data_IF_917466932167
#
_entry.id   IF_917466932167
#
_cell.length_a   1.000
_cell.length_b   1.000
_cell.length_c   1.000
_cell.angle_alpha   90.00
_cell.angle_beta   90.00
_cell.angle_gamma   90.00
#
_symmetry.space_group_name_H-M   'P 1'
#
loop_
_entity.id
_entity.type
_entity.pdbx_description
1 polymer ?
#
# COMPACT_ATOMS: atom_id res chain seq x y z
N UNK A 1 24.88 -14.74 -79.51
CA UNK A 1 25.02 -14.17 -78.04
C UNK A 1 24.24 -13.36 -77.66
N UNK A 2 23.66 -13.68 -76.56
CA UNK A 2 22.54 -13.29 -76.34
C UNK A 2 22.54 -12.66 -74.76
N UNK A 3 22.20 -11.94 -74.67
CA UNK A 3 22.24 -10.62 -73.07
C UNK A 3 21.03 -10.63 -72.92
N UNK A 4 20.61 -11.40 -71.70
CA UNK A 4 19.18 -10.89 -70.55
C UNK A 4 19.26 -9.77 -69.83
N UNK A 5 18.07 -8.69 -69.61
CA UNK A 5 18.06 -8.04 -69.12
C UNK A 5 17.95 -8.28 -67.56
N UNK A 6 18.43 -8.34 -66.79
CA UNK A 6 17.98 -8.66 -65.33
C UNK A 6 17.25 -8.14 -64.40
N UNK A 7 16.46 -8.58 -63.77
CA UNK A 7 15.73 -7.67 -62.68
C UNK A 7 15.86 -7.32 -61.60
N UNK A 8 16.85 -6.49 -61.59
CA UNK A 8 17.77 -5.84 -60.60
C UNK A 8 17.43 -4.68 -60.23
N UNK A 9 16.23 -4.02 -60.64
CA UNK A 9 15.62 -2.39 -59.91
C UNK A 9 14.59 -2.45 -59.24
N UNK A 10 14.04 -3.83 -58.54
CA UNK A 10 12.30 -3.68 -57.75
C UNK A 10 13.14 -3.76 -56.16
N UNK A 11 14.71 -4.03 -55.86
CA UNK A 11 14.85 -4.26 -54.45
C UNK A 11 15.23 -3.40 -53.63
N UNK A 12 15.45 -1.95 -54.06
CA UNK A 12 15.85 -0.76 -53.69
C UNK A 12 14.85 0.30 -52.52
N UNK A 13 13.66 -0.18 -52.79
CA UNK A 13 12.72 0.53 -52.01
C UNK A 13 12.04 -0.38 -50.76
N UNK A 14 12.27 -1.51 -50.32
CA UNK A 14 11.80 -2.22 -49.18
C UNK A 14 12.88 -1.89 -47.72
N UNK A 15 13.89 -1.06 -48.08
CA UNK A 15 14.84 -1.30 -46.83
C UNK A 15 14.80 -0.19 -46.15
N UNK A 16 14.03 0.41 -46.19
CA UNK A 16 13.54 1.77 -45.45
C UNK A 16 12.04 2.12 -44.91
N UNK A 17 11.88 1.18 -44.50
CA UNK A 17 10.35 0.80 -43.61
C UNK A 17 10.71 0.19 -42.52
N UNK A 18 12.12 -0.12 -42.04
CA UNK A 18 12.63 -0.85 -40.74
C UNK A 18 13.25 -0.08 -39.66
N UNK A 19 13.27 1.03 -40.08
CA UNK A 19 13.71 2.21 -39.16
C UNK A 19 11.96 2.81 -38.31
N UNK A 20 11.65 1.89 -38.10
CA UNK A 20 10.40 1.94 -36.86
C UNK A 20 11.42 2.52 -35.54
N UNK A 21 10.67 4.31 -35.42
CA UNK A 21 10.75 4.97 -34.28
C UNK A 21 10.89 3.71 -33.27
N UNK A 22 11.76 3.16 -33.06
CA UNK A 22 11.72 2.98 -31.22
C UNK A 22 12.01 4.36 -31.11
N UNK A 23 10.86 5.27 -30.86
CA UNK A 23 10.61 6.07 -29.81
C UNK A 23 10.75 5.22 -28.56
N UNK A 24 11.96 5.09 -27.64
CA UNK A 24 12.52 4.76 -26.64
C UNK A 24 10.90 5.57 -25.69
N UNK A 25 9.99 5.01 -25.51
CA UNK A 25 9.01 5.40 -24.46
C UNK A 25 9.68 6.25 -23.34
N UNK A 26 9.63 7.35 -23.12
CA UNK A 26 10.20 7.53 -21.88
C UNK A 26 9.40 6.62 -20.68
N UNK A 27 10.11 5.76 -20.23
CA UNK A 27 10.06 5.12 -19.03
C UNK A 27 9.31 6.09 -18.02
N UNK A 28 7.88 6.57 -18.34
CA UNK A 28 7.22 7.24 -17.93
C UNK A 28 7.61 7.16 -16.52
N UNK A 29 8.39 7.94 -15.68
CA UNK A 29 8.41 7.30 -14.20
C UNK A 29 7.17 7.22 -13.57
N UNK A 30 7.16 6.03 -12.76
CA UNK A 30 6.03 5.88 -12.12
C UNK A 30 5.62 7.31 -11.58
N UNK A 31 4.23 7.44 -11.66
CA UNK A 31 4.15 8.97 -11.67
C UNK A 31 3.62 8.94 -9.66
N UNK A 32 3.44 7.78 -9.35
CA UNK A 32 3.53 7.54 -7.50
C UNK A 32 3.75 6.30 -7.79
N UNK A 33 4.64 6.26 -6.41
CA UNK A 33 5.24 5.05 -5.94
C UNK A 33 4.09 3.99 -5.37
N UNK A 34 2.99 5.07 -4.91
CA UNK A 34 2.15 3.77 -3.54
C UNK A 34 0.93 4.84 -3.53
N UNK A 35 -0.12 4.73 -2.77
CA UNK A 35 -1.13 5.34 -2.33
C UNK A 35 -0.91 5.37 -0.79
N UNK A 36 -1.81 6.00 -0.81
CA UNK A 36 -2.42 5.96 1.74
C UNK A 36 -3.88 5.76 0.93
N UNK A 37 -4.33 4.96 2.26
CA UNK A 37 -5.80 5.00 2.71
C UNK A 37 -5.53 4.67 4.19
N UNK A 38 -6.48 5.66 4.37
CA UNK A 38 -7.35 6.53 5.58
C UNK A 38 -8.99 5.65 5.46
N UNK A 39 -8.69 4.06 6.54
CA UNK A 39 -9.99 3.22 6.84
C UNK A 39 -11.50 4.19 7.46
N UNK A 40 -12.31 4.29 7.15
CA UNK A 40 -13.22 4.66 7.82
C UNK A 40 -14.57 3.93 7.32
N UNK A 41 -16.10 4.43 8.14
CA UNK A 41 -16.99 3.86 8.17
C UNK A 41 -17.19 3.87 6.96
N UNK A 42 -16.92 4.98 6.45
CA UNK A 42 -17.56 5.36 4.77
C UNK A 42 -16.69 4.68 3.41
N UNK A 43 -15.11 4.41 3.76
CA UNK A 43 -14.64 3.69 2.85
C UNK A 43 -13.82 3.00 3.56
N UNK A 44 -14.06 1.62 4.11
CA UNK A 44 -13.75 0.46 4.13
C UNK A 44 -13.27 -0.43 3.19
N UNK A 45 -13.34 0.04 2.24
CA UNK A 45 -13.28 -1.08 0.77
C UNK A 45 -12.55 -0.51 -0.08
N UNK A 46 -11.32 0.01 0.13
CA UNK A 46 -10.86 0.95 -1.46
C UNK A 46 -10.63 -0.31 -2.56
N UNK A 47 -11.10 0.36 -3.82
CA UNK A 47 -10.96 0.00 -5.11
C UNK A 47 -10.67 1.00 -6.03
N UNK A 48 -9.67 0.62 -7.15
CA UNK A 48 -9.24 1.52 -7.68
C UNK A 48 -8.22 0.63 -9.15
N UNK A 49 -7.77 1.43 -9.82
CA UNK A 49 -6.52 0.78 -10.91
C UNK A 49 -5.32 1.70 -10.47
N UNK A 50 -5.35 1.88 -9.33
CA UNK A 50 -3.92 2.74 -9.49
C UNK A 50 -2.27 2.35 -9.70
N UNK A 51 -2.43 0.93 -10.45
CA UNK A 51 -1.22 0.36 -10.69
C UNK A 51 -1.13 1.24 -11.93
N UNK A 52 -2.13 1.93 -12.53
CA UNK A 52 -1.72 2.53 -14.17
C UNK A 52 -0.83 3.61 -13.98
N UNK A 53 -0.97 4.18 -12.61
CA UNK A 53 -0.37 5.37 -12.17
C UNK A 53 1.18 4.79 -11.42
N UNK A 54 1.22 3.66 -11.56
CA UNK A 54 2.35 3.13 -11.27
C UNK A 54 2.44 2.69 -9.58
N UNK A 55 1.42 2.99 -8.82
CA UNK A 55 1.70 2.58 -7.31
C UNK A 55 1.43 0.92 -7.30
N UNK A 56 2.41 0.85 -6.15
CA UNK A 56 2.76 -0.90 -5.81
C UNK A 56 2.36 -0.47 -4.68
N UNK A 57 2.61 0.27 -3.39
CA UNK A 57 2.97 0.36 -2.31
C UNK A 57 1.35 0.96 -1.89
N UNK A 58 1.15 0.41 -0.81
CA UNK A 58 0.14 0.96 0.04
C UNK A 58 0.51 1.02 1.80
N UNK A 59 0.61 2.25 1.67
CA UNK A 59 0.38 2.59 3.21
C UNK A 59 -1.16 3.18 3.81
N UNK A 60 -1.11 1.63 4.62
CA UNK A 60 -2.57 2.02 5.46
C UNK A 60 -2.51 2.98 6.61
N UNK A 61 -2.98 3.75 7.64
CA UNK A 61 -2.65 4.83 8.01
C UNK A 61 -2.55 4.20 9.33
N UNK A 62 -4.35 3.39 9.77
CA UNK A 62 -4.31 2.64 10.99
C UNK A 62 -5.46 1.69 10.57
N UNK A 63 -4.75 0.46 11.22
CA UNK A 63 -5.99 -0.79 11.77
C UNK A 63 -7.05 0.02 12.90
N UNK A 64 -6.42 0.72 13.80
CA UNK A 64 -7.11 1.00 15.00
C UNK A 64 -7.42 2.79 14.87
N UNK A 65 -8.30 3.75 14.85
CA UNK A 65 -8.10 4.79 15.43
C UNK A 65 -9.38 5.54 16.00
N UNK A 66 -9.41 6.09 17.07
CA UNK A 66 -10.01 6.73 18.08
C UNK A 66 -11.21 5.28 18.88
N UNK A 67 -10.64 4.22 19.02
CA UNK A 67 -11.47 3.10 19.43
C UNK A 67 -12.21 2.51 18.74
N UNK A 68 -12.37 2.92 17.34
CA UNK A 68 -12.51 2.16 16.09
C UNK A 68 -11.80 1.32 15.46
N UNK A 69 -11.55 0.07 15.46
CA UNK A 69 -11.10 -0.85 15.13
C UNK A 69 -11.78 -1.42 13.15
N UNK A 70 -11.02 -1.40 12.14
CA UNK A 70 -10.72 -1.34 11.12
C UNK A 70 -9.97 -2.69 10.34
N UNK A 71 -9.90 -3.96 11.57
CA UNK A 71 -9.25 -5.12 11.43
C UNK A 71 -10.66 -5.99 12.55
N UNK A 72 -11.06 -6.67 11.57
CA UNK A 72 -12.02 -8.25 12.15
C UNK A 72 -11.20 -9.56 12.37
N UNK A 73 -10.48 -9.79 13.52
CA UNK A 73 -9.69 -11.29 13.35
C UNK A 73 -11.07 -11.82 13.10
N UNK A 74 -11.28 -12.62 12.13
CA UNK A 74 -12.57 -13.50 12.11
C UNK A 74 -11.73 -15.02 12.79
N UNK A 75 -11.85 -15.17 14.10
CA UNK A 75 -11.84 -16.12 14.98
C UNK A 75 -12.23 -17.57 13.82
N UNK A 76 -12.09 -18.57 13.99
CA UNK A 76 -12.60 -19.63 13.47
C UNK A 76 -13.74 -20.14 14.30
N UNK A 77 -14.74 -20.34 13.72
CA UNK A 77 -16.27 -20.30 14.69
C UNK A 77 -16.67 -19.10 15.66
N UNK A 78 -16.39 -17.74 15.17
CA UNK A 78 -17.28 -16.33 15.50
C UNK A 78 -18.32 -16.13 14.98
N UNK A 79 -19.65 -16.56 15.61
CA UNK A 79 -20.94 -16.27 15.13
C UNK A 79 -21.23 -14.52 14.79
N UNK A 80 -21.94 -14.70 13.71
CA UNK A 80 -22.02 -13.20 12.47
C UNK A 80 -22.72 -12.02 13.93
N UNK A 81 -22.33 -11.79 14.94
CA UNK A 81 -22.62 -10.30 15.65
C UNK A 81 -22.08 -9.63 14.83
N UNK A 82 -23.25 -8.88 14.62
CA UNK A 82 -23.56 -7.50 14.12
C UNK A 82 -22.06 -7.09 13.21
N UNK A 83 -22.42 -7.46 12.10
CA UNK A 83 -20.97 -7.34 11.18
C UNK A 83 -20.49 -5.97 10.88
N UNK A 84 -19.84 -4.86 11.27
CA UNK A 84 -19.36 -3.80 10.80
C UNK A 84 -19.09 -4.26 9.49
N UNK A 85 -18.72 -3.36 8.24
CA UNK A 85 -18.54 -3.67 6.87
C UNK A 85 -16.67 -3.90 7.38
N UNK A 86 -16.58 -5.02 6.88
CA UNK A 86 -14.75 -5.75 7.33
C UNK A 86 -14.16 -5.26 5.82
N UNK A 87 -13.01 -4.89 6.08
CA UNK A 87 -12.26 -4.78 4.75
C UNK A 87 -11.15 -6.15 4.64
N UNK A 88 -11.63 -7.23 3.24
CA UNK A 88 -11.40 -7.93 2.88
C UNK A 88 -10.06 -8.28 2.50
N UNK A 89 -9.12 -7.87 3.57
CA UNK A 89 -7.71 -7.76 4.07
C UNK A 89 -6.69 -8.88 2.67
N UNK A 90 -7.36 -10.03 2.99
CA UNK A 90 -6.62 -10.91 1.89
C UNK A 90 -6.98 -10.78 0.22
N UNK A 91 -8.45 -9.81 -0.39
CA UNK A 91 -7.93 -8.84 -1.47
C UNK A 91 -7.29 -7.96 -1.38
N UNK A 92 -7.33 -7.17 -0.48
CA UNK A 92 -6.06 -6.18 -0.83
C UNK A 92 -4.58 -6.20 -1.07
N UNK A 93 -4.41 -7.55 -0.10
CA UNK A 93 -2.86 -8.10 -0.48
C UNK A 93 -3.04 -8.41 -1.82
N UNK A 94 -4.02 -8.95 -2.28
CA UNK A 94 -3.78 -9.36 -3.97
C UNK A 94 -3.51 -8.45 -4.64
N UNK A 95 -4.12 -6.96 -4.35
CA UNK A 95 -4.25 -6.27 -5.24
C UNK A 95 -2.69 -5.83 -6.23
N UNK A 96 -3.05 -5.34 -6.90
CA UNK A 96 -1.40 -5.04 -8.35
C UNK A 96 -0.94 -3.82 -7.51
N UNK A 97 -1.90 -2.83 -7.48
CA UNK A 97 -1.37 -1.38 -6.77
C UNK A 97 -1.19 -1.74 -5.03
N UNK A 98 -1.21 -2.80 -4.34
CA UNK A 98 -0.86 -3.17 -2.81
C UNK A 98 0.68 -4.21 -3.07
N UNK A 99 0.91 -4.22 -3.98
CA UNK A 99 2.24 -5.56 -3.60
C UNK A 99 2.78 -5.46 -2.60
N UNK A 100 2.98 -4.23 -1.91
CA UNK A 100 4.05 -3.81 -0.72
C UNK A 100 2.81 -3.17 0.25
N UNK A 101 2.56 -3.76 1.25
CA UNK A 101 1.13 -3.15 2.14
C UNK A 101 2.31 -2.93 3.30
N UNK A 102 2.04 -1.76 3.69
CA UNK A 102 2.32 -1.21 5.50
C UNK A 102 0.97 -0.74 6.00
N UNK A 103 1.08 -1.58 7.38
CA UNK A 103 -0.22 -0.88 7.92
C UNK A 103 0.35 -0.34 9.18
N UNK A 104 -0.40 0.62 9.00
CA UNK A 104 -0.84 1.39 10.35
C UNK A 104 -0.93 0.87 11.46
N UNK A 105 -0.72 1.22 12.93
CA UNK A 105 -1.16 0.67 13.65
C UNK A 105 -1.96 1.03 14.66
N UNK A 106 -2.39 1.28 16.16
CA UNK A 106 -3.15 1.94 16.53
C UNK A 106 -2.55 3.72 16.87
N UNK A 107 -4.11 4.31 16.94
CA UNK A 107 -3.63 5.88 16.67
C UNK A 107 -4.81 6.79 17.24
N UNK A 108 -4.76 7.93 17.22
CA UNK A 108 -6.28 9.07 17.12
C UNK A 108 -5.84 10.18 15.92
N UNK A 109 -7.18 10.48 15.94
CA UNK A 109 -7.07 11.24 14.75
C UNK A 109 -6.27 12.84 15.91
N UNK A 110 -6.48 12.99 16.88
CA UNK A 110 -5.92 14.47 17.64
C UNK A 110 -4.77 13.78 17.43
N UNK A 111 -4.23 15.06 16.69
CA UNK A 111 -2.62 14.72 17.16
C UNK A 111 -1.97 15.03 18.65
N UNK A 112 -2.71 16.13 18.99
CA UNK A 112 -2.47 16.40 20.28
C UNK A 112 -2.88 14.98 21.69
N UNK A 113 -4.32 14.04 20.97
CA UNK A 113 -3.88 13.10 22.22
C UNK A 113 -2.85 11.91 21.37
N UNK A 114 -3.01 11.84 20.51
CA UNK A 114 -1.62 10.66 20.10
C UNK A 114 -0.61 11.15 20.97
N UNK A 115 0.36 12.15 20.67
CA UNK A 115 1.12 12.30 21.26
C UNK A 115 1.07 12.42 22.94
N UNK A 116 0.05 13.34 23.71
CA UNK A 116 0.00 13.00 25.46
C UNK A 116 -0.53 11.44 25.46
N UNK A 117 -0.75 10.44 24.40
CA UNK A 117 -1.09 8.86 24.39
C UNK A 117 -0.24 7.74 24.14
N UNK A 118 1.20 7.90 23.31
CA UNK A 118 2.03 7.69 23.18
C UNK A 118 2.57 6.05 23.45
N UNK A 119 2.58 6.19 24.37
CA UNK A 119 2.98 4.90 25.66
C UNK A 119 2.14 3.98 25.38
N UNK A 120 0.62 4.45 25.79
CA UNK A 120 -0.61 3.41 25.51
C UNK A 120 -1.32 3.50 24.13
N UNK A 121 -0.79 4.43 23.17
CA UNK A 121 -1.12 3.51 21.70
C UNK A 121 0.49 2.59 20.99
N UNK A 122 1.48 3.11 22.06
CA UNK A 122 2.48 1.24 21.44
C UNK A 122 2.25 0.44 22.12
N UNK A 123 1.41 0.06 23.06
CA UNK A 123 0.81 -1.27 24.11
C UNK A 123 -0.43 -1.83 22.87
N UNK A 124 -0.90 -0.68 22.66
CA UNK A 124 -2.24 -0.99 21.73
C UNK A 124 -1.78 -1.65 20.20
N UNK A 125 -0.79 -0.74 19.82
CA UNK A 125 0.22 -1.33 18.53
C UNK A 125 0.49 -3.00 19.00
N UNK A 126 0.89 -3.15 19.88
CA UNK A 126 1.86 -3.96 20.01
C UNK A 126 0.55 -5.29 20.13
N UNK A 127 -0.07 -5.07 20.29
CA UNK A 127 -1.65 -6.25 20.73
C UNK A 127 -2.73 -6.67 19.91
N UNK A 128 -2.46 -4.87 18.55
CA UNK A 128 -2.63 -5.30 17.36
C UNK A 128 -1.98 -6.16 16.43
N UNK A 129 -0.86 -5.37 16.39
CA UNK A 129 0.39 -6.89 15.35
C UNK A 129 0.16 -8.48 15.43
N UNK A 130 -0.10 -8.13 17.23
CA UNK A 130 0.13 -9.91 17.52
C UNK A 130 -1.19 -10.62 17.09
N UNK A 131 -2.74 -9.73 17.06
CA UNK A 131 -3.96 -9.93 16.77
C UNK A 131 -3.86 -10.47 15.20
N UNK A 132 -3.21 -9.27 14.74
CA UNK A 132 -2.90 -9.61 12.64
C UNK A 132 -2.13 -11.07 12.74
N UNK A 133 -1.47 -11.09 13.30
CA UNK A 133 -0.63 -12.51 12.95
C UNK A 133 -1.84 -13.85 13.46
N UNK A 134 -2.40 -13.81 14.58
CA UNK A 134 -2.97 -14.83 15.12
C UNK A 134 -4.34 -14.77 14.26
N UNK A 135 -4.77 -14.43 13.34
CA UNK A 135 -5.85 -14.27 12.68
C UNK A 135 -5.18 -15.05 11.44
N UNK A 136 -3.95 -15.12 10.75
CA UNK A 136 -3.32 -15.67 9.94
C UNK A 136 -3.64 -14.92 8.30
N UNK A 137 -3.38 -13.42 8.78
CA UNK A 137 -3.66 -12.24 7.61
C UNK A 137 -2.40 -12.46 7.23
N UNK A 138 -2.25 -12.25 5.54
CA UNK A 138 -0.86 -12.09 4.86
C UNK A 138 0.19 -10.99 5.98
N UNK A 139 1.64 -11.25 5.76
CA UNK A 139 2.76 -10.44 6.52
C UNK A 139 2.54 -9.25 5.94
N UNK A 140 2.61 -7.87 6.82
CA UNK A 140 2.79 -6.70 5.55
C UNK A 140 4.33 -6.49 5.94
N UNK A 141 4.59 -6.05 4.81
CA UNK A 141 5.94 -5.46 4.17
C UNK A 141 6.68 -4.64 5.78
N UNK A 142 5.66 -3.61 6.41
CA UNK A 142 6.30 -3.06 7.53
C UNK A 142 4.94 -3.00 8.31
N UNK A 143 5.48 -1.93 9.38
CA UNK A 143 4.31 -1.32 9.98
C UNK A 143 4.41 0.25 10.06
N UNK A 144 3.47 1.03 10.13
CA UNK A 144 3.22 2.10 10.65
C UNK A 144 2.87 2.28 11.96
N UNK A 145 3.77 3.21 12.66
CA UNK A 145 3.34 3.76 14.25
C UNK A 145 2.97 5.17 14.01
N UNK A 146 1.37 5.48 14.24
CA UNK A 146 0.70 6.99 13.22
C UNK A 146 1.00 8.12 13.83
N UNK A 147 1.81 8.01 14.90
CA UNK A 147 2.16 9.43 16.07
C UNK A 147 2.81 10.50 15.21
N UNK A 148 2.32 11.42 14.51
CA UNK A 148 3.09 12.33 14.01
C UNK A 148 3.98 13.26 15.34
N UNK A 149 4.90 13.58 15.01
CA UNK A 149 6.34 13.99 15.45
C UNK A 149 6.99 15.20 14.79
N UNK A 150 6.88 16.51 15.14
CA UNK A 150 7.62 17.82 15.22
C UNK A 150 8.59 18.32 15.74
N UNK A 151 9.43 19.02 15.59
CA UNK A 151 10.38 19.79 16.17
C UNK A 151 9.91 20.19 17.75
N UNK A 152 8.66 20.85 17.55
CA UNK A 152 8.20 21.46 19.02
C UNK A 152 8.12 20.10 20.42
N UNK A 153 7.58 18.89 19.66
CA UNK A 153 6.72 17.79 20.54
C UNK A 153 8.50 17.31 21.36
N UNK A 154 8.24 17.45 22.61
CA UNK A 154 9.54 16.72 23.68
C UNK A 154 9.33 15.71 23.88
N UNK A 155 8.74 14.39 23.56
CA UNK A 155 8.15 13.22 24.11
C UNK A 155 9.03 12.29 23.22
N UNK A 156 10.13 12.36 23.12
CA UNK A 156 11.04 11.58 21.84
C UNK A 156 11.62 10.63 22.96
N UNK A 157 11.81 10.38 24.20
CA UNK A 157 11.76 9.32 24.89
C UNK A 157 10.29 8.15 25.39
N UNK A 158 9.45 9.11 25.52
CA UNK A 158 8.13 8.12 25.47
C UNK A 158 8.22 7.29 24.29
N UNK A 159 8.33 8.16 22.87
CA UNK A 159 7.93 7.53 21.39
C UNK A 159 9.10 6.00 21.56
N UNK A 160 10.24 6.65 22.09
CA UNK A 160 11.16 5.07 21.81
C UNK A 160 10.52 3.64 22.69
N UNK A 161 10.43 4.66 23.80
CA UNK A 161 10.04 3.49 25.11
C UNK A 161 8.67 2.42 24.19
N UNK A 162 7.59 3.42 23.56
CA UNK A 162 6.27 3.18 23.20
C UNK A 162 6.78 1.48 22.06
N UNK A 163 7.81 2.05 21.18
CA UNK A 163 8.35 1.82 19.93
C UNK A 163 9.51 0.23 20.06
N UNK A 164 10.03 0.75 21.29
CA UNK A 164 10.93 -0.84 21.31
C UNK A 164 10.73 -2.21 21.60
N UNK A 165 9.11 -2.67 21.93
CA UNK A 165 8.46 -3.55 21.61
C UNK A 165 7.43 -4.20 19.93
N UNK A 166 7.56 -3.43 19.10
CA UNK A 166 6.78 -3.68 17.90
C UNK A 166 8.21 -4.22 17.16
#
# INVERSE_FOLDING_TARGET
MGWRAGPRAAWLLAALLLCGCQTAQPRCASAVAGIVWQPSLQQVDPKGRWEQLGARQLLVQWLEVDDVRFFAAQAPGAADGAAMPATNWRRIFGEPWARQVILGLAGRNSEQQARRQVVELGQRSRALAQAWRHAGLPDPAGWYFPVEVDPTWNGGEALAAALAGL
#
